data_IF_010727598126
#
_entry.id   IF_010727598126
#
_cell.length_a   1.000
_cell.length_b   1.000
_cell.length_c   1.000
_cell.angle_alpha   90.00
_cell.angle_beta   90.00
_cell.angle_gamma   90.00
#
_symmetry.space_group_name_H-M   'P 1'
#
loop_
_entity.id
_entity.type
_entity.pdbx_description
1 polymer ?
#
# COMPACT_ATOMS: atom_id res chain seq x y z
N UNK A 1 -92.86 30.83 -15.24
CA UNK A 1 -91.50 31.21 -15.63
C UNK A 1 -90.64 31.63 -14.99
N UNK A 2 -90.55 32.12 -13.65
CA UNK A 2 -89.37 32.56 -12.71
C UNK A 2 -89.03 31.40 -12.20
N UNK A 3 -89.72 29.68 -11.95
CA UNK A 3 -89.18 29.47 -11.39
C UNK A 3 -87.92 28.55 -11.65
N UNK A 4 -87.60 28.67 -13.15
CA UNK A 4 -86.98 28.14 -13.83
C UNK A 4 -85.44 28.57 -14.02
N UNK A 5 -85.71 29.93 -13.25
CA UNK A 5 -83.99 31.09 -13.60
C UNK A 5 -84.05 30.15 -12.66
N UNK A 6 -84.35 30.84 -10.60
CA UNK A 6 -84.27 29.96 -9.66
C UNK A 6 -83.23 28.52 -10.10
N UNK A 7 -83.64 27.89 -10.12
CA UNK A 7 -83.30 26.17 -10.80
C UNK A 7 -82.41 26.49 -11.31
N UNK A 8 -81.56 27.25 -12.44
CA UNK A 8 -80.86 27.17 -13.13
C UNK A 8 -79.76 27.87 -12.50
N UNK A 9 -79.90 28.42 -11.76
CA UNK A 9 -79.18 29.39 -11.04
C UNK A 9 -78.39 29.41 -9.62
N UNK A 10 -79.48 28.32 -8.67
CA UNK A 10 -79.02 27.06 -7.86
C UNK A 10 -78.14 26.23 -8.36
N UNK A 11 -78.28 25.34 -9.35
CA UNK A 11 -77.69 24.57 -10.09
C UNK A 11 -76.26 25.42 -10.61
N UNK A 12 -76.19 26.45 -10.74
CA UNK A 12 -74.62 27.04 -11.28
C UNK A 12 -74.67 27.30 -10.08
N UNK A 13 -74.79 27.60 -9.05
CA UNK A 13 -74.40 28.14 -8.04
C UNK A 13 -73.86 26.63 -7.20
N UNK A 14 -74.44 25.26 -7.42
CA UNK A 14 -73.70 24.17 -6.50
C UNK A 14 -72.77 23.86 -7.90
N UNK A 15 -72.58 23.65 -8.73
CA UNK A 15 -71.48 23.63 -9.65
C UNK A 15 -70.35 24.21 -9.43
N UNK A 16 -70.82 25.72 -9.25
CA UNK A 16 -69.55 26.50 -8.55
C UNK A 16 -68.75 25.75 -7.57
N UNK A 17 -69.69 25.56 -6.10
CA UNK A 17 -69.18 25.22 -5.17
C UNK A 17 -68.07 23.83 -5.21
N UNK A 18 -69.02 22.69 -6.48
CA UNK A 18 -68.39 21.38 -6.93
C UNK A 18 -66.68 21.87 -7.33
N UNK A 19 -66.79 22.80 -8.36
CA UNK A 19 -65.47 22.64 -9.04
C UNK A 19 -64.32 23.76 -8.11
N UNK A 20 -65.06 24.56 -7.06
CA UNK A 20 -63.58 24.84 -5.92
C UNK A 20 -63.32 24.19 -5.32
N UNK A 21 -64.00 23.08 -5.20
CA UNK A 21 -64.00 21.81 -4.03
C UNK A 21 -63.08 21.10 -4.56
N UNK A 22 -63.31 20.91 -6.12
CA UNK A 22 -62.02 20.03 -6.89
C UNK A 22 -60.89 20.62 -6.83
N UNK A 23 -60.89 22.17 -7.41
CA UNK A 23 -59.64 22.79 -7.41
C UNK A 23 -58.82 23.17 -5.78
N UNK A 24 -59.68 23.08 -4.93
CA UNK A 24 -59.02 22.52 -3.52
C UNK A 24 -58.33 21.42 -3.42
N UNK A 25 -58.81 20.38 -3.48
CA UNK A 25 -58.46 18.97 -3.35
C UNK A 25 -57.20 19.03 -4.07
N UNK A 26 -56.90 19.39 -5.64
CA UNK A 26 -56.30 19.18 -6.61
C UNK A 26 -55.23 19.98 -6.21
N UNK A 27 -55.28 21.38 -5.45
CA UNK A 27 -54.15 22.36 -5.37
C UNK A 27 -53.63 21.59 -3.72
N UNK A 28 -54.35 21.24 -2.89
CA UNK A 28 -53.59 20.33 -1.98
C UNK A 28 -52.74 19.22 -1.85
N UNK A 29 -52.93 18.56 -3.65
CA UNK A 29 -52.30 16.80 -3.85
C UNK A 29 -50.94 17.69 -4.41
N UNK A 30 -51.02 18.74 -5.03
CA UNK A 30 -49.54 19.38 -5.33
C UNK A 30 -48.60 19.75 -5.27
N UNK A 31 -48.86 20.35 -3.72
CA UNK A 31 -48.02 20.84 -2.36
C UNK A 31 -47.77 19.95 -2.06
N UNK A 32 -48.09 18.61 -1.56
CA UNK A 32 -47.50 17.26 -0.72
C UNK A 32 -46.89 17.30 -1.87
N UNK A 33 -46.61 16.81 -3.21
CA UNK A 33 -45.87 16.34 -4.10
C UNK A 33 -44.27 16.94 -3.74
N UNK A 34 -44.56 18.48 -4.47
CA UNK A 34 -43.47 19.29 -4.41
C UNK A 34 -42.87 19.00 -2.86
N UNK A 35 -43.95 19.10 -1.71
CA UNK A 35 -43.03 19.15 -0.53
C UNK A 35 -41.88 17.47 -0.46
N UNK A 36 -42.68 16.55 -0.82
CA UNK A 36 -42.37 15.19 -0.62
C UNK A 36 -40.79 15.13 -1.98
N UNK A 37 -40.81 15.84 -3.03
CA UNK A 37 -39.30 15.99 -3.48
C UNK A 37 -38.49 16.89 -3.22
N UNK A 38 -38.80 18.07 -2.65
CA UNK A 38 -37.95 18.27 -1.88
C UNK A 38 -37.50 17.87 -0.51
N UNK A 39 -37.82 16.91 -0.06
CA UNK A 39 -37.52 16.36 1.27
C UNK A 39 -36.33 15.14 0.51
N UNK A 40 -36.64 14.59 -0.65
CA UNK A 40 -35.78 13.90 -1.04
C UNK A 40 -34.66 14.57 -1.79
N UNK A 41 -34.91 15.80 -2.69
CA UNK A 41 -33.66 16.46 -3.00
C UNK A 41 -32.69 16.69 -1.53
N UNK A 42 -33.49 16.80 -0.20
CA UNK A 42 -32.51 17.76 0.59
C UNK A 42 -31.70 16.36 1.04
N UNK A 43 -32.77 14.83 0.99
CA UNK A 43 -31.68 13.13 1.49
C UNK A 43 -30.47 13.52 0.52
N UNK A 44 -30.89 13.35 -1.00
CA UNK A 44 -29.90 12.91 -1.67
C UNK A 44 -28.73 14.02 -1.90
N UNK A 45 -28.43 15.61 -1.79
CA UNK A 45 -27.31 16.53 -1.40
C UNK A 45 -26.59 15.99 -0.55
N UNK A 46 -27.62 15.38 1.08
CA UNK A 46 -27.02 15.43 2.57
C UNK A 46 -25.91 14.49 2.23
N UNK A 47 -26.23 13.33 1.06
CA UNK A 47 -25.40 11.68 0.73
C UNK A 47 -24.59 12.15 0.09
N UNK A 48 -24.74 12.76 -1.39
CA UNK A 48 -23.66 13.34 -2.06
C UNK A 48 -22.66 14.35 -1.14
N UNK A 49 -22.87 14.95 -0.17
CA UNK A 49 -21.86 15.98 0.20
C UNK A 49 -20.83 14.77 1.47
N UNK A 50 -21.46 13.99 2.18
CA UNK A 50 -20.57 13.50 2.89
C UNK A 50 -19.63 12.22 2.14
N UNK A 51 -20.64 11.42 1.17
CA UNK A 51 -20.13 10.61 -0.05
C UNK A 51 -18.49 11.55 -0.19
N UNK A 52 -18.94 12.94 -0.92
CA UNK A 52 -17.57 13.58 -1.62
C UNK A 52 -16.61 13.60 -0.59
N UNK A 53 -17.03 13.98 1.44
CA UNK A 53 -16.20 14.20 2.05
C UNK A 53 -15.39 12.76 2.16
N UNK A 54 -15.86 11.82 2.31
CA UNK A 54 -15.35 10.53 2.51
C UNK A 54 -14.24 10.38 1.61
N UNK A 55 -14.52 10.99 0.44
CA UNK A 55 -14.06 10.24 -1.27
C UNK A 55 -12.28 12.03 -0.37
N UNK A 56 -12.73 12.19 -0.41
CA UNK A 56 -11.59 13.58 -0.03
C UNK A 56 -10.95 12.77 0.93
N UNK A 57 -11.20 12.33 2.16
CA UNK A 57 -10.50 12.04 3.38
C UNK A 57 -9.70 10.46 2.47
N UNK A 58 -10.23 9.26 2.16
CA UNK A 58 -9.80 8.21 1.54
C UNK A 58 -8.75 8.51 0.40
N UNK A 59 -9.33 9.52 -0.48
CA UNK A 59 -7.27 9.82 -1.57
C UNK A 59 -6.54 10.38 -0.88
N UNK A 60 -6.58 11.43 0.11
CA UNK A 60 -5.85 11.92 0.96
C UNK A 60 -5.19 11.16 2.03
N UNK A 61 -5.59 10.21 2.41
CA UNK A 61 -4.75 9.00 3.09
C UNK A 61 -4.43 7.90 2.30
N UNK A 62 -4.95 7.68 1.20
CA UNK A 62 -4.09 6.86 0.32
C UNK A 62 -2.56 7.48 -0.66
N UNK A 63 -2.67 8.63 -0.89
CA UNK A 63 -2.13 9.43 -1.57
C UNK A 63 -0.90 9.33 -0.48
N UNK A 64 -0.48 9.89 1.13
CA UNK A 64 0.61 9.64 2.35
C UNK A 64 1.00 8.08 2.64
N UNK A 65 -0.11 7.40 2.31
CA UNK A 65 0.37 5.84 2.29
C UNK A 65 1.17 5.74 1.16
N UNK A 66 0.92 6.20 0.04
CA UNK A 66 1.64 5.68 -1.04
C UNK A 66 3.06 6.43 -1.48
N UNK A 67 3.02 7.74 -0.80
CA UNK A 67 4.31 8.64 -0.21
C UNK A 67 5.32 7.67 0.81
N UNK A 68 4.46 7.31 1.54
CA UNK A 68 5.14 6.43 3.05
C UNK A 68 6.03 5.38 2.35
N UNK A 69 4.73 4.65 1.67
CA UNK A 69 5.53 3.10 0.79
C UNK A 69 6.84 3.22 0.21
N UNK A 70 6.80 4.51 -1.32
CA UNK A 70 7.36 4.63 -1.53
C UNK A 70 9.08 4.75 -1.11
N UNK A 71 9.25 5.95 0.00
CA UNK A 71 9.97 6.24 1.05
C UNK A 71 10.48 4.69 1.82
N UNK A 72 9.48 4.09 2.23
CA UNK A 72 10.23 2.90 2.71
C UNK A 72 10.82 1.86 1.92
N UNK A 73 10.27 1.88 0.14
CA UNK A 73 10.83 0.87 -0.39
C UNK A 73 12.31 1.51 -1.05
N UNK A 74 12.43 2.58 -1.33
CA UNK A 74 13.61 3.05 -1.09
C UNK A 74 15.11 2.51 -0.33
N UNK A 75 14.33 2.88 1.10
CA UNK A 75 14.86 3.12 2.25
C UNK A 75 15.57 1.00 2.30
N UNK A 76 14.74 0.04 1.92
CA UNK A 76 14.85 -1.26 1.81
C UNK A 76 15.89 -1.40 0.77
N UNK A 77 15.90 -1.01 -0.37
CA UNK A 77 16.73 -0.95 -1.48
C UNK A 77 18.16 -0.96 -0.84
N UNK A 78 18.68 0.39 0.00
CA UNK A 78 19.52 0.72 -0.14
C UNK A 78 20.22 0.33 1.08
N UNK A 79 19.07 -0.28 1.68
CA UNK A 79 19.88 -1.29 2.92
C UNK A 79 20.40 -2.86 2.40
N UNK A 80 19.55 -3.34 1.63
CA UNK A 80 19.92 -4.06 0.73
C UNK A 80 21.14 -4.48 -0.06
N UNK A 81 21.60 -3.29 -1.14
CA UNK A 81 22.94 -2.49 -1.47
C UNK A 81 23.55 -2.58 -0.52
N UNK A 82 23.75 -2.04 0.84
CA UNK A 82 24.52 -1.88 1.92
C UNK A 82 25.29 -3.40 2.52
N UNK A 83 24.15 -4.34 2.38
CA UNK A 83 24.12 -5.65 2.60
C UNK A 83 25.31 -6.42 1.88
N UNK A 84 24.49 -6.07 0.54
CA UNK A 84 25.50 -6.82 -0.43
C UNK A 84 26.64 -6.05 -0.69
N UNK A 85 26.79 -5.36 -0.69
CA UNK A 85 28.52 -4.52 -0.12
C UNK A 85 29.38 -5.20 1.10
N UNK A 86 28.47 -5.15 1.99
CA UNK A 86 29.02 -5.81 3.04
C UNK A 86 29.52 -7.50 2.92
N UNK A 87 28.85 -8.16 2.19
CA UNK A 87 29.10 -9.43 1.96
C UNK A 87 30.25 -9.47 0.62
N UNK A 88 30.33 -8.71 0.01
CA UNK A 88 31.19 -8.55 -0.68
C UNK A 88 32.36 -8.44 -0.18
N UNK A 89 32.43 -7.62 0.73
CA UNK A 89 34.01 -7.35 1.36
C UNK A 89 34.00 -8.41 2.06
N UNK A 90 33.18 -8.87 2.74
CA UNK A 90 33.73 -10.45 3.67
C UNK A 90 34.08 -11.46 2.78
N UNK A 91 33.76 -11.50 1.87
CA UNK A 91 33.82 -12.64 0.72
C UNK A 91 34.98 -12.19 0.56
N UNK A 92 35.77 -11.28 -0.22
CA UNK A 92 36.81 -10.69 -0.25
C UNK A 92 38.06 -11.00 0.68
N UNK A 93 37.59 -10.45 1.97
CA UNK A 93 38.54 -10.69 3.18
C UNK A 93 38.42 -11.96 3.19
N UNK A 94 37.74 -12.96 3.56
CA UNK A 94 37.94 -14.38 3.45
C UNK A 94 38.69 -15.41 2.32
N UNK A 95 38.32 -15.05 1.42
CA UNK A 95 39.56 -15.34 0.21
C UNK A 95 41.43 -14.76 -0.21
N UNK A 96 41.47 -14.13 1.08
CA UNK A 96 42.16 -13.02 0.77
C UNK A 96 43.31 -13.92 0.99
N UNK A 97 44.81 -13.83 0.62
CA UNK A 97 46.02 -14.48 0.28
C UNK A 97 46.48 -15.00 1.55
N UNK A 98 46.36 -13.65 2.61
CA UNK A 98 46.92 -13.77 4.22
C UNK A 98 46.31 -14.60 5.01
N UNK A 99 44.51 -14.36 5.01
CA UNK A 99 43.71 -15.52 5.33
C UNK A 99 43.71 -17.06 4.68
N UNK A 100 43.86 -17.22 3.89
CA UNK A 100 44.14 -18.82 3.51
C UNK A 100 45.16 -18.94 4.28
N UNK A 101 46.62 -18.55 4.14
CA UNK A 101 47.65 -18.83 4.45
C UNK A 101 47.37 -19.15 5.84
N UNK A 102 47.08 -18.20 6.89
CA UNK A 102 47.05 -18.42 8.29
C UNK A 102 45.86 -19.18 8.55
N UNK A 103 44.77 -19.55 7.91
CA UNK A 103 43.80 -20.96 8.47
C UNK A 103 44.55 -22.23 8.07
N UNK A 104 45.79 -21.93 6.89
CA UNK A 104 46.45 -23.26 7.03
C UNK A 104 47.78 -23.66 7.39
N UNK A 105 48.16 -22.53 8.05
CA UNK A 105 49.30 -23.00 9.28
C UNK A 105 48.40 -23.09 10.77
N UNK A 106 47.39 -22.50 10.82
CA UNK A 106 46.96 -23.05 12.34
C UNK A 106 46.13 -24.35 11.68
N UNK A 107 45.43 -24.61 11.02
CA UNK A 107 45.13 -25.59 10.80
C UNK A 107 46.10 -27.06 10.81
N UNK A 108 47.27 -26.51 10.29
CA UNK A 108 48.20 -27.25 10.25
C UNK A 108 49.17 -27.75 11.66
N UNK A 109 48.63 -26.52 12.72
CA UNK A 109 49.79 -26.53 14.39
C UNK A 109 48.20 -27.42 14.98
N UNK A 110 47.19 -27.35 14.51
CA UNK A 110 46.21 -28.33 15.29
C UNK A 110 46.48 -29.31 14.78
N UNK A 111 47.21 -30.13 14.18
CA UNK A 111 47.58 -31.48 13.23
C UNK A 111 46.44 -31.93 12.06
N UNK A 112 45.83 -30.88 11.37
CA UNK A 112 44.43 -31.10 10.31
C UNK A 112 45.76 -32.09 9.25
N UNK A 113 45.28 -32.78 8.34
CA UNK A 113 45.94 -33.45 7.36
C UNK A 113 45.66 -32.81 6.31
N UNK A 114 46.54 -33.32 5.17
CA UNK A 114 46.74 -31.88 4.25
C UNK A 114 45.45 -32.26 3.45
N UNK A 115 44.74 -33.18 3.07
CA UNK A 115 43.84 -33.48 2.40
C UNK A 115 42.69 -32.80 2.63
N UNK A 116 42.65 -32.62 4.12
CA UNK A 116 41.40 -32.13 4.71
C UNK A 116 41.22 -30.57 4.67
N UNK A 117 42.78 -29.58 5.05
CA UNK A 117 42.99 -28.50 4.89
C UNK A 117 43.03 -28.06 3.25
N UNK A 118 43.41 -28.55 2.23
CA UNK A 118 42.92 -28.72 0.77
C UNK A 118 41.38 -28.61 0.77
N UNK A 119 40.67 -29.13 1.02
CA UNK A 119 39.13 -29.37 0.92
C UNK A 119 38.61 -27.98 1.79
N UNK A 120 38.74 -27.35 2.82
CA UNK A 120 38.47 -27.00 3.92
C UNK A 120 38.56 -25.37 3.00
N UNK A 121 39.74 -24.82 2.94
CA UNK A 121 40.66 -23.79 2.29
C UNK A 121 40.02 -23.97 0.32
N UNK A 122 39.64 -24.82 -0.07
CA UNK A 122 39.67 -24.60 -1.68
C UNK A 122 40.83 -24.73 -2.39
N UNK A 123 41.86 -25.06 -1.95
CA UNK A 123 43.28 -25.08 -2.53
C UNK A 123 43.46 -26.29 -2.48
N UNK A 124 44.95 -26.48 -3.60
CA UNK A 124 44.80 -27.92 -4.37
C UNK A 124 45.75 -28.34 -3.27
N UNK A 125 46.09 -29.51 -3.28
CA UNK A 125 47.02 -30.08 -2.41
C UNK A 125 48.45 -29.70 -1.91
N UNK A 126 48.83 -29.37 -3.35
CA UNK A 126 50.43 -28.68 -3.64
C UNK A 126 50.64 -27.29 -3.17
N UNK A 127 49.73 -26.40 -3.64
CA UNK A 127 49.20 -25.40 -2.83
C UNK A 127 49.24 -25.15 -1.50
N UNK A 128 48.77 -25.94 -0.72
CA UNK A 128 49.36 -26.06 0.64
C UNK A 128 50.38 -26.71 1.12
N UNK A 129 50.67 -27.52 0.09
CA UNK A 129 52.46 -27.54 0.60
C UNK A 129 53.14 -27.01 0.51
N UNK A 130 53.23 -26.11 -0.37
CA UNK A 130 53.78 -25.07 -0.84
C UNK A 130 53.79 -23.82 0.03
N UNK A 131 52.91 -23.35 0.84
CA UNK A 131 52.36 -22.31 1.65
C UNK A 131 53.65 -22.97 3.08
N UNK A 132 53.28 -24.16 3.20
CA UNK A 132 53.78 -24.77 4.29
C UNK A 132 55.17 -24.52 4.21
N UNK A 133 55.90 -25.23 3.28
CA UNK A 133 57.43 -25.19 2.88
C UNK A 133 57.86 -23.66 2.96
N UNK A 134 57.14 -22.61 2.52
CA UNK A 134 57.46 -20.97 2.41
C UNK A 134 57.64 -20.70 3.65
N UNK A 135 56.78 -20.98 4.14
CA UNK A 135 56.60 -20.56 5.90
C UNK A 135 57.69 -21.39 6.72
N UNK A 136 57.98 -22.81 6.44
CA UNK A 136 59.47 -22.93 7.55
C UNK A 136 60.43 -22.45 6.49
N UNK A 137 60.72 -22.25 5.78
CA UNK A 137 61.89 -21.52 5.03
C UNK A 137 62.35 -20.24 5.21
N UNK A 138 60.75 -19.50 5.79
CA UNK A 138 61.10 -18.12 6.47
C UNK A 138 61.40 -18.05 7.58
N UNK A 139 61.10 -19.27 8.48
CA UNK A 139 61.87 -19.27 9.64
C UNK A 139 63.05 -19.49 10.12
N UNK A 140 63.18 -20.60 9.40
CA UNK A 140 65.13 -20.81 9.04
C UNK A 140 65.98 -19.47 8.57
N UNK A 141 65.43 -18.50 8.13
CA UNK A 141 66.53 -16.83 7.50
C UNK A 141 66.12 -16.19 8.72
N UNK A 142 65.35 -16.23 9.71
CA UNK A 142 65.46 -15.62 11.04
C UNK A 142 66.01 -15.86 12.02
#
# INVERSE_FOLDING_TARGET
MPQWIIIVLTAAEVLLLVLVGLFFLRLKRSEQLVLELQSNQERLLQRLQFNAQLEQELVSSFAQRQQELVHLSQQMDRRAEELRDLVDKAERITRSPQTLRHMVLQGHRRGQSLKALAHATGLTLDEVTLILRQSQSELERE
#
